data_IF_884022361476
#
_entry.id   IF_884022361476
#
_cell.length_a   1.000
_cell.length_b   1.000
_cell.length_c   1.000
_cell.angle_alpha   90.00
_cell.angle_beta   90.00
_cell.angle_gamma   90.00
#
_symmetry.space_group_name_H-M   'P 1'
#
loop_
_entity.id
_entity.type
_entity.pdbx_description
1 polymer ?
#
# COMPACT_ATOMS: atom_id res chain seq x y z
N UNK A 1 23.35 -11.50 -3.34
CA UNK A 1 21.93 -11.37 -2.17
C UNK A 1 22.33 -10.01 -1.30
N UNK A 2 21.28 -9.07 -1.45
CA UNK A 2 21.20 -7.49 -0.25
C UNK A 2 21.34 -8.21 1.39
N UNK A 3 20.42 -9.19 1.59
CA UNK A 3 20.97 -9.43 3.20
C UNK A 3 19.55 -9.17 3.94
N UNK A 4 17.93 -8.29 2.88
CA UNK A 4 17.06 -7.95 4.06
C UNK A 4 16.41 -9.01 4.47
N UNK A 5 15.94 -8.74 5.16
CA UNK A 5 15.38 -9.54 5.91
C UNK A 5 13.77 -8.92 6.48
N UNK A 6 13.47 -7.72 6.46
CA UNK A 6 12.40 -6.87 6.94
C UNK A 6 11.58 -6.61 5.02
N UNK A 7 9.99 -7.25 5.30
CA UNK A 7 9.75 -6.94 3.37
C UNK A 7 8.43 -5.85 4.48
N UNK A 8 8.43 -4.80 3.60
CA UNK A 8 7.17 -4.27 3.98
C UNK A 8 6.30 -4.14 2.55
N UNK A 9 5.17 -4.86 3.19
CA UNK A 9 3.90 -4.60 2.66
C UNK A 9 2.83 -3.89 2.48
N UNK A 10 2.33 -2.71 1.71
CA UNK A 10 1.47 -1.99 1.42
C UNK A 10 0.09 -2.30 1.63
N UNK A 11 0.04 -3.78 2.03
CA UNK A 11 -1.80 -4.31 2.09
C UNK A 11 -2.66 -3.57 2.95
N UNK A 12 -4.08 -3.83 2.84
CA UNK A 12 -5.00 -2.72 2.95
C UNK A 12 -6.15 -3.65 3.12
N UNK A 13 -6.75 -4.11 3.98
CA UNK A 13 -7.77 -5.06 3.98
C UNK A 13 -9.51 -4.11 4.12
N UNK A 14 -9.10 -2.73 3.82
CA UNK A 14 -10.75 -1.95 3.92
C UNK A 14 -10.50 -1.76 2.87
N UNK A 15 -9.86 -1.26 2.08
CA UNK A 15 -9.44 -1.18 0.65
C UNK A 15 -10.16 -2.23 -0.55
N UNK A 16 -11.31 -1.55 -0.88
CA UNK A 16 -12.65 -2.71 -1.39
C UNK A 16 -12.06 -3.85 -2.38
N UNK A 17 -12.25 -5.13 -2.16
CA UNK A 17 -11.91 -6.19 -2.88
C UNK A 17 -12.51 -7.76 -2.10
N UNK A 18 -11.84 -7.62 -0.60
CA UNK A 18 -12.01 -8.83 0.07
C UNK A 18 -11.06 -10.21 -0.44
N UNK A 19 -10.05 -9.16 -1.26
CA UNK A 19 -8.92 -10.08 -1.68
C UNK A 19 -8.46 -11.15 -0.30
N UNK A 20 -8.09 -12.26 -0.78
CA UNK A 20 -7.90 -13.12 0.74
C UNK A 20 -6.30 -13.21 1.09
N UNK A 21 -5.37 -12.44 0.05
CA UNK A 21 -3.95 -12.07 0.37
C UNK A 21 -3.72 -10.96 0.94
N UNK A 22 -4.16 -10.26 1.01
CA UNK A 22 -3.98 -8.87 1.89
C UNK A 22 -5.17 -9.46 3.32
N UNK A 23 -5.17 -10.38 3.83
CA UNK A 23 -5.58 -10.57 5.23
C UNK A 23 -4.42 -11.00 6.09
N UNK A 24 -4.13 -10.80 7.24
CA UNK A 24 -3.57 -10.75 8.18
C UNK A 24 -2.86 -12.55 8.49
N UNK A 25 -4.11 -13.41 8.10
CA UNK A 25 -3.70 -15.51 7.86
C UNK A 25 -2.94 -15.43 7.03
N UNK A 26 -3.41 -14.78 5.51
CA UNK A 26 -2.34 -15.15 4.41
C UNK A 26 -1.02 -14.99 4.61
N UNK A 27 -0.42 -13.64 5.35
CA UNK A 27 0.70 -12.78 5.76
C UNK A 27 1.66 -13.89 6.48
N UNK A 28 0.41 -14.34 7.97
CA UNK A 28 1.44 -14.95 8.50
C UNK A 28 1.69 -16.42 7.95
N UNK A 29 0.56 -16.86 6.84
CA UNK A 29 0.85 -18.13 6.94
C UNK A 29 1.99 -18.14 5.73
N UNK A 30 2.13 -16.64 4.78
CA UNK A 30 3.47 -16.95 3.93
C UNK A 30 4.71 -16.46 4.30
N UNK A 31 4.48 -15.94 5.45
CA UNK A 31 5.41 -15.38 6.58
C UNK A 31 6.43 -16.46 7.00
N UNK A 32 5.59 -17.54 7.17
CA UNK A 32 6.29 -19.08 7.79
C UNK A 32 6.61 -19.81 6.30
N UNK A 33 5.96 -19.94 5.45
CA UNK A 33 6.56 -20.57 4.50
C UNK A 33 7.53 -20.05 3.31
N UNK A 34 7.36 -18.39 3.79
CA UNK A 34 8.80 -17.71 3.04
C UNK A 34 10.15 -18.02 4.24
N UNK A 35 10.11 -18.51 5.34
CA UNK A 35 11.05 -18.78 6.50
C UNK A 35 11.63 -20.48 6.32
N UNK A 36 10.54 -21.19 5.48
CA UNK A 36 10.68 -22.47 5.66
C UNK A 36 11.51 -23.03 4.07
N UNK A 37 11.22 -21.94 3.37
CA UNK A 37 11.39 -22.11 1.71
C UNK A 37 13.12 -21.27 1.15
N UNK A 38 13.44 -21.24 2.16
CA UNK A 38 14.78 -20.36 1.82
C UNK A 38 16.32 -20.92 2.81
N UNK A 39 17.31 -20.89 2.20
CA UNK A 39 18.37 -21.09 2.27
C UNK A 39 18.40 -19.97 3.71
N UNK A 40 18.34 -18.67 3.16
CA UNK A 40 18.88 -17.61 4.30
C UNK A 40 17.74 -18.19 5.28
N UNK A 41 16.32 -18.38 5.53
CA UNK A 41 15.59 -18.83 6.67
C UNK A 41 15.85 -19.88 7.67
N UNK A 42 16.59 -21.11 7.24
CA UNK A 42 16.84 -22.53 7.32
C UNK A 42 18.09 -23.01 7.96
N UNK A 43 19.71 -22.11 7.26
CA UNK A 43 20.13 -22.68 7.54
C UNK A 43 21.55 -21.31 7.91
N UNK A 44 21.23 -20.27 7.90
CA UNK A 44 21.43 -18.48 8.19
C UNK A 44 21.11 -18.16 9.70
N UNK A 45 19.77 -18.50 10.15
CA UNK A 45 18.91 -18.25 11.35
C UNK A 45 18.90 -16.81 10.97
N UNK A 46 18.65 -16.18 9.98
CA UNK A 46 17.81 -14.96 9.38
C UNK A 46 16.77 -15.52 9.43
N UNK A 47 15.51 -14.44 9.68
CA UNK A 47 14.39 -14.71 9.84
C UNK A 47 13.53 -13.45 8.89
N UNK A 48 13.03 -13.64 7.68
CA UNK A 48 12.11 -13.10 6.95
C UNK A 48 11.03 -12.30 7.78
N UNK A 49 10.49 -11.30 7.82
CA UNK A 49 9.84 -10.47 8.68
C UNK A 49 8.71 -10.10 7.36
N UNK A 50 7.69 -9.80 7.70
CA UNK A 50 6.56 -9.11 6.67
C UNK A 50 5.89 -8.17 7.51
N UNK A 51 5.91 -6.92 7.22
CA UNK A 51 5.42 -5.40 7.49
C UNK A 51 4.15 -5.20 7.06
N UNK A 52 3.02 -4.94 7.48
CA UNK A 52 1.95 -4.41 6.63
C UNK A 52 1.28 -3.29 7.67
N UNK A 53 2.12 -2.09 7.90
CA UNK A 53 1.57 -0.77 8.74
C UNK A 53 0.29 -0.45 8.29
N UNK A 54 0.02 -0.34 6.99
CA UNK A 54 -1.27 -0.04 6.45
C UNK A 54 -2.36 -1.09 6.78
N UNK A 55 -2.62 -2.08 6.95
CA UNK A 55 -3.16 -3.22 6.81
C UNK A 55 -4.92 -2.68 7.31
N UNK A 56 -4.75 -1.84 8.74
CA UNK A 56 -6.00 -1.49 9.20
C UNK A 56 -6.16 -0.35 9.19
N UNK A 57 -5.43 0.43 8.48
CA UNK A 57 -5.48 1.90 8.28
C UNK A 57 -6.55 1.87 7.26
N UNK A 58 -7.90 3.22 7.11
CA UNK A 58 -8.37 3.83 6.65
C UNK A 58 -7.41 4.65 5.52
N UNK A 59 -8.11 5.09 4.62
CA UNK A 59 -7.42 5.80 3.29
C UNK A 59 -7.04 7.32 3.94
N UNK A 60 -8.00 7.62 4.81
CA UNK A 60 -7.36 9.23 5.49
C UNK A 60 -5.74 8.95 6.12
N UNK A 61 -6.41 8.36 7.25
CA UNK A 61 -5.47 7.79 8.19
C UNK A 61 -4.17 7.43 7.47
N UNK A 62 -3.89 6.90 6.41
CA UNK A 62 -2.70 6.33 5.24
C UNK A 62 -2.28 8.00 4.73
N UNK A 63 -3.06 8.76 4.13
CA UNK A 63 -2.96 10.21 4.26
C UNK A 63 -2.50 11.14 5.01
N UNK A 64 -3.13 11.15 6.27
CA UNK A 64 -2.22 12.16 6.98
C UNK A 64 -1.05 10.68 7.58
N UNK A 65 -0.59 10.00 7.87
CA UNK A 65 0.41 9.61 8.34
C UNK A 65 1.67 9.94 6.97
N UNK A 66 1.27 9.49 5.40
CA UNK A 66 2.16 9.89 4.78
C UNK A 66 2.56 11.59 4.72
N UNK A 67 1.70 12.34 5.01
CA UNK A 67 1.87 14.01 4.93
C UNK A 67 2.48 14.21 6.54
N UNK A 68 2.61 13.31 7.60
CA UNK A 68 3.49 13.49 8.67
C UNK A 68 4.73 13.51 8.14
N UNK A 69 5.05 11.97 7.85
CA UNK A 69 6.12 11.96 7.55
C UNK A 69 6.76 12.56 6.15
N UNK A 70 6.18 13.37 5.75
CA UNK A 70 6.73 14.43 4.81
C UNK A 70 6.63 13.41 3.31
N UNK A 71 6.39 12.71 3.13
CA UNK A 71 5.54 12.14 1.73
C UNK A 71 5.05 12.97 0.86
N UNK A 72 5.60 13.29 -0.14
CA UNK A 72 5.52 14.37 -1.36
C UNK A 72 4.31 13.35 -2.42
N UNK A 73 2.78 13.32 -1.97
CA UNK A 73 1.97 13.11 -2.74
C UNK A 73 2.20 13.19 -4.26
N UNK A 74 2.58 14.41 -4.63
CA UNK A 74 2.53 14.69 -5.94
C UNK A 74 3.22 14.24 -7.02
N UNK A 75 4.42 12.78 -6.38
CA UNK A 75 4.76 12.02 -7.07
C UNK A 75 4.13 10.75 -6.93
N UNK A 76 3.51 10.73 -6.51
CA UNK A 76 2.41 9.10 -5.87
C UNK A 76 1.26 9.22 -7.14
N UNK A 77 0.99 8.09 -7.89
CA UNK A 77 -0.34 7.31 -8.81
C UNK A 77 -0.93 6.38 -8.21
N UNK A 78 -2.38 6.53 -8.45
CA UNK A 78 -3.40 5.75 -7.91
C UNK A 78 -4.55 5.31 -9.08
N UNK A 79 -4.55 6.43 -10.47
CA UNK A 79 -5.16 6.10 -11.61
C UNK A 79 -4.94 4.67 -11.89
N UNK A 80 -5.90 4.18 -12.12
CA UNK A 80 -6.07 3.19 -13.00
C UNK A 80 -6.77 3.12 -14.75
N UNK A 81 -7.06 4.13 -15.18
CA UNK A 81 -7.64 4.70 -16.41
C UNK A 81 -6.73 6.08 -16.85
N UNK A 82 -5.46 6.24 -16.64
CA UNK A 82 -5.33 7.66 -17.19
C UNK A 82 -5.35 8.41 -18.46
N UNK A 83 -5.77 9.61 -18.47
CA UNK A 83 -6.70 10.25 -19.90
C UNK A 83 -5.40 10.41 -20.88
N UNK A 84 -5.96 10.46 -22.17
CA UNK A 84 -4.53 10.10 -23.05
C UNK A 84 -3.08 11.03 -23.07
N UNK A 85 -3.55 12.27 -22.31
CA UNK A 85 -2.75 13.35 -22.15
C UNK A 85 -1.73 13.03 -20.62
N UNK A 86 -1.72 12.06 -20.13
CA UNK A 86 -1.27 11.30 -18.70
C UNK A 86 -1.76 11.73 -17.33
N UNK A 87 -3.28 12.23 -17.33
CA UNK A 87 -3.71 13.18 -16.06
C UNK A 87 -4.67 11.80 -15.51
N UNK A 88 -4.52 11.94 -14.43
CA UNK A 88 -5.77 11.23 -13.37
C UNK A 88 -7.17 11.21 -14.11
N UNK A 89 -7.58 10.39 -14.06
CA UNK A 89 -9.51 10.51 -14.95
C UNK A 89 -10.00 11.08 -13.92
N UNK A 90 -10.37 10.85 -12.63
CA UNK A 90 -10.95 11.24 -11.69
C UNK A 90 -12.32 10.45 -11.35
N UNK A 91 -12.31 9.72 -11.87
CA UNK A 91 -13.98 8.75 -12.01
C UNK A 91 -13.80 7.41 -11.85
N UNK A 92 -12.37 6.85 -12.11
CA UNK A 92 -12.12 5.18 -11.55
C UNK A 92 -12.34 4.85 -10.02
N UNK A 93 -12.77 3.91 -9.76
CA UNK A 93 -12.42 3.41 -8.13
C UNK A 93 -11.36 3.96 -6.95
N UNK A 94 -10.24 3.65 -7.34
CA UNK A 94 -9.25 4.61 -7.23
C UNK A 94 -8.80 5.98 -7.16
N UNK A 95 -9.48 6.32 -7.92
CA UNK A 95 -9.07 7.78 -8.11
C UNK A 95 -10.24 8.40 -7.11
N UNK A 96 -11.69 7.98 -7.07
CA UNK A 96 -12.41 8.35 -6.11
C UNK A 96 -12.47 7.77 -4.51
N UNK A 97 -11.62 6.69 -3.92
CA UNK A 97 -10.81 6.19 -3.14
C UNK A 97 -9.75 7.54 -2.29
N UNK A 98 -9.06 7.73 -3.72
CA UNK A 98 -7.48 8.79 -3.37
C UNK A 98 -8.74 10.24 -2.91
N UNK A 99 -9.45 10.49 -3.56
CA UNK A 99 -10.04 11.88 -3.43
C UNK A 99 -11.02 12.06 -2.31
N UNK A 100 -11.88 10.65 -1.88
CA UNK A 100 -12.13 10.69 -0.42
C UNK A 100 -11.55 10.45 0.50
N UNK A 101 -9.87 10.30 0.57
CA UNK A 101 -9.19 9.50 1.51
C UNK A 101 -8.37 11.15 1.72
N UNK A 102 -8.22 11.89 0.84
CA UNK A 102 -7.31 13.24 0.99
C UNK A 102 -8.98 14.09 1.60
N UNK A 103 -9.98 14.29 1.18
CA UNK A 103 -10.98 15.18 2.11
C UNK A 103 -11.11 14.73 3.42
N UNK A 104 -11.32 13.66 3.24
CA UNK A 104 -11.78 13.16 4.57
C UNK A 104 -10.40 13.46 5.84
N UNK A 105 -9.13 13.54 4.81
CA UNK A 105 -7.97 13.96 5.76
C UNK A 105 -7.31 15.22 6.07
N UNK A 106 -8.51 15.98 5.66
CA UNK A 106 -8.86 17.55 5.89
C UNK A 106 -7.81 18.00 4.94
N UNK A 107 -6.83 17.28 4.09
CA UNK A 107 -5.68 17.63 2.90
C UNK A 107 -6.02 17.79 1.64
N UNK A 108 -5.20 18.52 0.67
CA UNK A 108 -5.93 18.99 -0.79
C UNK A 108 -4.63 17.94 -1.65
N UNK A 109 -5.24 16.92 -2.49
CA UNK A 109 -4.59 16.56 -2.89
C UNK A 109 -3.65 17.11 -4.05
N UNK A 110 -2.69 16.76 -4.14
CA UNK A 110 -1.90 17.64 -5.06
C UNK A 110 -2.04 17.06 -6.65
N UNK A 111 -2.43 15.86 -7.05
CA UNK A 111 -2.66 15.45 -8.30
C UNK A 111 -3.84 16.26 -8.79
N UNK A 112 -3.73 16.31 -10.22
CA UNK A 112 -4.42 17.09 -10.96
C UNK A 112 -5.49 15.91 -11.11
N UNK A 113 -6.12 16.30 -11.47
CA UNK A 113 -7.75 15.38 -12.28
C UNK A 113 -8.20 16.48 -13.54
N UNK A 114 -8.40 15.13 -14.30
CA UNK A 114 -9.67 15.30 -15.60
C UNK A 114 -11.13 15.50 -15.48
N UNK A 115 -11.36 15.30 -14.46
CA UNK A 115 -12.84 15.63 -13.97
C UNK A 115 -13.08 15.63 -12.40
#
# INVERSE_FOLDING_TARGET
VLGAEDVFFGANVLDYSGYPDCRPEYIDAFERMANLATKAGVESRRRFKIHTPLIRMTKSEIIRTGHTLGVDFSLTWSCYEPTPDGGACGLCDSCVLRKKGFAEAGLIDPLRYAA
#
